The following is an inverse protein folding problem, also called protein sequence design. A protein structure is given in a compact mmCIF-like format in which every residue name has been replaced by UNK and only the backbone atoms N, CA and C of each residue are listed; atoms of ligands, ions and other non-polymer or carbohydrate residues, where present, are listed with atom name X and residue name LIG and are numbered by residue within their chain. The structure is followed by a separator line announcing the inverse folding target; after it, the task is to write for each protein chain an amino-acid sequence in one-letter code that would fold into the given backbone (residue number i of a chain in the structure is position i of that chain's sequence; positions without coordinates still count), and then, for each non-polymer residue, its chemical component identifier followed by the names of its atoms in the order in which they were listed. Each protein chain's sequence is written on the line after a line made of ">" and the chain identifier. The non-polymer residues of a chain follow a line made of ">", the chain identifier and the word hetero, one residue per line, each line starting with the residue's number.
data_IF_767521343187
#
_entry.id   IF_767521343187
#
_cell.length_a   1.000
_cell.length_b   1.000
_cell.length_c   1.000
_cell.angle_alpha   90.00
_cell.angle_beta   90.00
_cell.angle_gamma   90.00
#
_symmetry.space_group_name_H-M   'P 1'
#
loop_
_entity.id
_entity.type
_entity.pdbx_description
1 polymer ?
#
# COMPACT_ATOMS: atom_id res chain seq x y z
N UNK A 1 73.10 22.99 -18.33
CA UNK A 1 71.69 24.25 -18.04
C UNK A 1 70.72 22.77 -18.04
N UNK A 2 69.94 22.30 -16.20
CA UNK A 2 69.32 21.60 -16.17
C UNK A 2 67.83 22.34 -16.07
N UNK A 3 66.70 22.28 -16.70
CA UNK A 3 65.26 22.73 -16.47
C UNK A 3 64.82 21.84 -15.65
N UNK A 4 64.10 21.95 -14.72
CA UNK A 4 63.27 20.97 -13.52
C UNK A 4 61.70 21.38 -14.07
N UNK A 5 61.04 20.13 -14.48
CA UNK A 5 59.64 20.65 -14.79
C UNK A 5 58.89 19.54 -13.55
N UNK A 6 58.32 20.71 -13.08
CA UNK A 6 57.49 20.65 -11.96
C UNK A 6 55.87 20.53 -12.15
N UNK A 7 55.65 18.69 -12.29
CA UNK A 7 54.66 18.42 -12.56
C UNK A 7 53.57 18.94 -11.41
N UNK A 8 52.52 19.68 -11.51
CA UNK A 8 51.10 19.79 -10.94
C UNK A 8 50.09 18.96 -10.94
N UNK A 9 50.17 17.96 -9.74
CA UNK A 9 49.70 16.65 -9.85
C UNK A 9 47.72 17.43 -9.61
N UNK A 10 46.98 18.20 -10.21
CA UNK A 10 45.35 18.44 -9.99
C UNK A 10 45.02 16.68 -9.35
N UNK A 11 44.59 17.07 -8.02
CA UNK A 11 43.88 16.02 -7.29
C UNK A 11 42.05 16.47 -7.30
N UNK A 12 41.56 16.12 -8.41
CA UNK A 12 40.66 15.93 -8.59
C UNK A 12 39.45 15.05 -7.72
N UNK A 13 38.98 15.69 -6.62
CA UNK A 13 38.40 15.36 -5.51
C UNK A 13 36.68 14.69 -6.26
N UNK A 14 36.65 13.75 -6.93
CA UNK A 14 35.20 13.18 -7.41
C UNK A 14 34.75 13.44 -6.72
N UNK A 15 32.89 14.50 -6.33
CA UNK A 15 32.27 14.36 -5.03
C UNK A 15 31.45 13.59 -6.22
N UNK A 16 31.17 12.22 -6.06
CA UNK A 16 29.99 11.34 -6.10
C UNK A 16 28.91 11.82 -6.00
N UNK A 17 27.81 12.21 -6.82
CA UNK A 17 26.60 12.17 -6.42
C UNK A 17 26.08 11.32 -5.23
N UNK A 18 25.68 11.57 -3.96
CA UNK A 18 24.88 10.81 -3.47
C UNK A 18 23.52 10.57 -3.65
N UNK A 19 23.50 9.44 -4.37
CA UNK A 19 22.02 9.27 -5.00
C UNK A 19 21.00 8.94 -3.47
N UNK A 20 20.35 10.05 -3.24
CA UNK A 20 19.20 10.20 -1.76
C UNK A 20 17.96 9.26 -2.59
N UNK A 21 17.73 8.20 -2.63
CA UNK A 21 16.87 7.74 -3.25
C UNK A 21 15.15 8.33 -2.74
N UNK A 22 14.90 9.48 -3.62
CA UNK A 22 13.79 10.03 -2.89
C UNK A 22 12.46 9.07 -3.59
N UNK A 23 11.30 9.10 -3.10
CA UNK A 23 10.07 8.76 -3.81
C UNK A 23 9.63 9.51 -4.68
N UNK A 24 9.12 9.04 -6.00
CA UNK A 24 8.19 10.34 -6.49
C UNK A 24 7.20 10.51 -6.51
N UNK A 25 6.79 11.79 -6.33
CA UNK A 25 5.59 12.26 -6.09
C UNK A 25 3.69 11.42 -6.57
N UNK A 26 4.11 10.87 -7.56
CA UNK A 26 2.88 9.98 -8.38
C UNK A 26 3.12 8.16 -7.42
N UNK A 27 3.99 8.44 -6.76
CA UNK A 27 3.95 7.15 -5.72
C UNK A 27 3.44 7.06 -4.37
N UNK A 28 3.45 8.45 -4.18
CA UNK A 28 2.96 9.07 -3.12
C UNK A 28 1.77 9.38 -3.01
N UNK A 29 1.14 9.88 -3.91
CA UNK A 29 -0.41 10.49 -4.27
C UNK A 29 -1.38 10.03 -5.40
N UNK A 30 -2.39 10.25 -5.20
CA UNK A 30 -3.49 10.01 -6.14
C UNK A 30 -3.72 11.49 -6.50
N UNK A 31 -4.39 12.25 -7.49
CA UNK A 31 -4.86 13.40 -8.19
C UNK A 31 -6.65 13.23 -7.42
N UNK A 32 -7.05 14.40 -6.89
CA UNK A 32 -8.11 14.12 -6.54
C UNK A 32 -9.26 13.99 -7.66
N UNK A 33 -10.40 13.40 -7.78
CA UNK A 33 -11.02 13.28 -9.27
C UNK A 33 -10.56 12.21 -10.02
N UNK A 34 -9.45 11.65 -10.16
CA UNK A 34 -8.99 10.10 -10.62
C UNK A 34 -9.48 9.43 -9.56
N UNK A 35 -10.46 8.91 -9.55
CA UNK A 35 -11.00 7.56 -8.85
C UNK A 35 -11.79 6.59 -9.98
N UNK A 36 -11.69 5.17 -9.52
CA UNK A 36 -12.38 4.14 -9.98
C UNK A 36 -14.02 4.44 -9.40
N UNK A 37 -14.63 3.84 -9.84
CA UNK A 37 -16.05 4.05 -9.64
C UNK A 37 -16.51 2.65 -10.01
N UNK A 38 -17.28 1.69 -9.29
CA UNK A 38 -17.94 0.68 -8.80
C UNK A 38 -19.23 0.78 -9.86
N UNK A 39 -19.61 -0.33 -10.52
CA UNK A 39 -20.32 -0.48 -11.57
C UNK A 39 -21.10 -2.13 -11.00
N UNK A 40 -22.39 -1.81 -11.40
CA UNK A 40 -23.03 -3.32 -10.86
C UNK A 40 -24.59 -3.24 -11.82
N UNK A 41 -24.60 -4.70 -12.12
CA UNK A 41 -25.74 -5.32 -12.48
C UNK A 41 -26.41 -6.59 -12.73
N UNK A 42 -27.18 -6.78 -12.80
CA UNK A 42 -28.34 -8.20 -12.88
C UNK A 42 -28.65 -8.74 -14.35
N UNK A 43 -28.04 -9.88 -14.01
CA UNK A 43 -27.78 -10.76 -15.57
C UNK A 43 -28.30 -12.05 -15.55
N UNK A 44 -28.38 -12.51 -16.47
CA UNK A 44 -28.70 -13.94 -17.04
C UNK A 44 -27.49 -14.76 -17.56
N UNK A 45 -27.05 -15.87 -17.30
CA UNK A 45 -26.01 -16.91 -17.77
C UNK A 45 -26.64 -17.81 -18.04
N UNK A 46 -26.79 -18.18 -19.95
CA UNK A 46 -26.95 -19.31 -20.31
C UNK A 46 -26.37 -20.37 -21.02
N UNK A 47 -26.32 -21.40 -20.84
CA UNK A 47 -25.50 -22.46 -21.53
C UNK A 47 -24.70 -23.23 -20.38
N UNK A 48 -25.53 -23.41 -19.29
CA UNK A 48 -25.13 -23.93 -18.38
C UNK A 48 -25.29 -25.49 -17.68
N UNK A 49 -25.75 -26.48 -18.92
CA UNK A 49 -26.01 -27.77 -19.37
C UNK A 49 -26.56 -28.44 -18.05
N UNK A 50 -27.76 -27.91 -17.55
CA UNK A 50 -28.13 -28.43 -16.10
C UNK A 50 -27.29 -28.24 -14.67
N UNK A 51 -26.27 -27.57 -14.79
CA UNK A 51 -25.55 -26.61 -13.70
C UNK A 51 -26.15 -25.67 -13.01
N UNK A 52 -26.97 -24.66 -13.65
CA UNK A 52 -27.82 -23.52 -13.73
C UNK A 52 -28.82 -23.96 -12.28
N UNK A 53 -29.52 -22.54 -12.02
CA UNK A 53 -30.76 -22.50 -11.55
C UNK A 53 -31.32 -23.60 -11.32
N UNK A 54 -31.98 -24.12 -10.17
CA UNK A 54 -33.44 -24.71 -10.04
C UNK A 54 -34.38 -24.43 -9.56
N UNK A 55 -35.33 -24.19 -9.92
CA UNK A 55 -36.70 -23.54 -9.52
C UNK A 55 -36.73 -21.79 -8.34
N UNK A 56 -36.01 -20.89 -9.21
CA UNK A 56 -35.89 -19.56 -8.39
C UNK A 56 -36.57 -18.24 -9.64
N UNK A 57 -37.32 -18.07 -8.75
CA UNK A 57 -38.49 -17.20 -9.24
C UNK A 57 -37.82 -15.82 -10.18
N UNK A 58 -36.88 -15.32 -9.72
CA UNK A 58 -36.11 -14.06 -10.23
C UNK A 58 -35.48 -14.58 -11.39
N UNK A 59 -35.10 -15.82 -11.36
CA UNK A 59 -34.27 -15.89 -12.45
C UNK A 59 -34.86 -16.85 -13.42
N UNK A 60 -36.20 -17.30 -13.31
CA UNK A 60 -37.23 -17.55 -14.25
C UNK A 60 -37.74 -15.98 -14.71
N UNK A 61 -38.38 -14.99 -14.07
CA UNK A 61 -39.01 -13.87 -14.18
C UNK A 61 -37.63 -13.46 -15.34
N UNK A 62 -36.30 -13.16 -15.00
CA UNK A 62 -34.94 -12.23 -15.09
C UNK A 62 -35.10 -12.98 -17.24
N UNK A 63 -35.27 -14.12 -17.16
CA UNK A 63 -35.40 -14.84 -18.67
C UNK A 63 -36.29 -14.25 -19.38
N UNK A 64 -37.54 -14.52 -18.89
CA UNK A 64 -38.80 -14.55 -19.37
C UNK A 64 -38.86 -12.78 -20.28
N UNK A 65 -38.03 -11.79 -19.14
CA UNK A 65 -38.12 -10.39 -19.68
C UNK A 65 -37.14 -10.00 -20.61
N UNK A 66 -35.88 -10.98 -20.45
CA UNK A 66 -35.15 -11.35 -21.94
C UNK A 66 -35.50 -11.34 -23.13
N UNK A 67 -36.39 -12.75 -22.95
CA UNK A 67 -37.22 -13.37 -24.08
C UNK A 67 -38.01 -12.14 -24.57
N UNK A 68 -38.82 -11.42 -23.75
CA UNK A 68 -40.04 -10.18 -23.86
C UNK A 68 -38.84 -9.30 -24.53
N UNK A 69 -38.29 -8.48 -24.40
CA UNK A 69 -37.10 -7.63 -24.87
C UNK A 69 -36.90 -8.13 -26.48
N UNK A 70 -36.65 -9.32 -26.54
CA UNK A 70 -36.03 -10.06 -28.19
C UNK A 70 -37.57 -10.32 -29.33
N UNK A 71 -38.45 -9.71 -28.44
CA UNK A 71 -40.18 -9.80 -29.30
C UNK A 71 -40.82 -11.29 -28.72
N UNK A 72 -39.92 -12.07 -28.30
CA UNK A 72 -40.42 -12.96 -27.87
C UNK A 72 -41.39 -13.55 -26.45
N UNK A 73 -42.73 -13.63 -26.68
CA UNK A 73 -43.81 -14.07 -25.20
C UNK A 73 -43.33 -15.47 -25.34
N UNK A 74 -42.94 -15.95 -23.72
CA UNK A 74 -43.38 -17.07 -23.69
C UNK A 74 -43.91 -16.99 -21.94
N UNK A 75 -45.01 -17.76 -21.48
CA UNK A 75 -45.44 -17.78 -20.02
C UNK A 75 -44.74 -18.38 -19.27
N UNK A 76 -44.21 -19.25 -19.27
CA UNK A 76 -43.52 -19.87 -18.74
C UNK A 76 -42.00 -20.41 -19.07
N UNK A 77 -41.05 -19.97 -17.82
CA UNK A 77 -39.22 -20.39 -18.80
C UNK A 77 -39.15 -22.14 -18.07
N UNK A 78 -38.43 -22.89 -18.79
CA UNK A 78 -38.20 -23.96 -19.15
C UNK A 78 -37.10 -24.48 -17.53
N UNK A 79 -37.76 -25.94 -17.16
CA UNK A 79 -37.07 -26.08 -16.24
C UNK A 79 -35.84 -26.98 -16.32
N UNK A 80 -35.05 -26.15 -17.37
CA UNK A 80 -33.58 -27.17 -17.92
C UNK A 80 -32.62 -26.93 -16.34
N UNK A 81 -32.86 -26.19 -15.69
CA UNK A 81 -31.61 -25.76 -15.16
C UNK A 81 -30.47 -25.41 -15.95
N UNK A 82 -30.65 -24.66 -17.31
CA UNK A 82 -29.49 -24.45 -18.26
C UNK A 82 -29.08 -22.60 -17.95
N UNK A 83 -29.76 -22.13 -17.07
CA UNK A 83 -29.87 -20.58 -17.10
C UNK A 83 -29.41 -20.08 -15.31
N UNK A 84 -29.26 -19.05 -15.04
CA UNK A 84 -28.54 -19.03 -13.65
C UNK A 84 -28.42 -17.00 -13.54
N UNK A 85 -29.34 -16.99 -12.12
CA UNK A 85 -29.70 -15.51 -12.14
C UNK A 85 -27.94 -15.22 -11.37
N UNK A 86 -27.52 -13.91 -12.12
CA UNK A 86 -26.04 -13.51 -11.67
C UNK A 86 -26.13 -12.17 -11.33
N UNK A 87 -24.92 -11.74 -10.40
CA UNK A 87 -24.72 -10.09 -10.14
C UNK A 87 -23.13 -10.21 -10.84
N UNK A 88 -23.45 -9.04 -11.43
CA UNK A 88 -21.99 -8.73 -12.32
C UNK A 88 -21.67 -7.10 -10.94
N UNK A 89 -20.44 -7.05 -11.35
CA UNK A 89 -19.67 -5.86 -10.50
C UNK A 89 -18.29 -5.87 -11.95
N UNK A 90 -17.96 -4.69 -12.19
CA UNK A 90 -17.11 -3.98 -12.74
C UNK A 90 -17.04 -2.60 -12.02
N UNK A 91 -15.43 -2.47 -12.61
CA UNK A 91 -14.77 -0.95 -12.00
C UNK A 91 -14.09 -0.10 -13.48
N UNK A 92 -15.02 0.92 -13.46
CA UNK A 92 -14.57 1.91 -14.88
C UNK A 92 -13.50 2.65 -14.08
N UNK A 93 -12.42 2.63 -14.95
CA UNK A 93 -11.54 3.83 -14.31
C UNK A 93 -11.73 5.36 -14.68
N UNK A 94 -10.76 6.03 -13.84
CA UNK A 94 -11.21 7.66 -14.60
C UNK A 94 -11.01 7.94 -15.43
N UNK A 95 -10.18 6.90 -16.34
CA UNK A 95 -9.98 7.86 -17.76
C UNK A 95 -10.71 6.74 -19.04
N UNK A 96 -11.46 5.79 -18.03
CA UNK A 96 -12.65 4.75 -19.25
C UNK A 96 -13.42 6.09 -20.44
N UNK A 97 -13.13 5.29 -21.65
CA UNK A 97 -13.93 6.15 -22.59
C UNK A 97 -14.51 5.33 -23.02
N UNK A 98 -15.90 6.00 -23.76
CA UNK A 98 -16.84 5.63 -24.44
C UNK A 98 -16.44 4.56 -25.64
N UNK A 99 -16.83 3.11 -25.85
CA UNK A 99 -16.06 2.10 -26.95
C UNK A 99 -15.22 1.29 -25.73
N UNK A 100 -14.45 1.94 -24.96
CA UNK A 100 -13.46 0.58 -24.26
C UNK A 100 -14.27 -0.15 -23.31
N UNK A 101 -13.20 -1.37 -23.83
CA UNK A 101 -13.76 -2.67 -22.96
C UNK A 101 -13.25 -3.01 -21.50
N UNK A 102 -13.79 -3.31 -20.73
CA UNK A 102 -13.30 -3.50 -19.75
C UNK A 102 -13.83 -5.05 -19.27
N UNK A 103 -13.02 -5.07 -18.10
CA UNK A 103 -13.44 -6.97 -17.57
C UNK A 103 -14.21 -6.61 -16.24
N UNK A 104 -15.24 -7.95 -15.97
CA UNK A 104 -15.99 -7.56 -15.28
C UNK A 104 -15.92 -9.18 -14.40
N UNK A 105 -16.96 -9.31 -13.30
CA UNK A 105 -17.29 -10.35 -12.34
C UNK A 105 -17.96 -10.84 -12.47
N UNK A 106 -18.75 -11.84 -12.67
CA UNK A 106 -19.96 -12.42 -12.62
C UNK A 106 -20.07 -13.11 -10.93
N UNK A 107 -20.73 -13.18 -10.68
CA UNK A 107 -21.11 -14.29 -9.28
C UNK A 107 -22.44 -15.09 -9.27
N UNK A 108 -22.98 -16.01 -8.79
CA UNK A 108 -24.66 -16.47 -9.19
C UNK A 108 -25.08 -16.03 -7.66
N UNK A 109 -25.86 -15.96 -7.83
CA UNK A 109 -26.85 -15.21 -6.45
C UNK A 109 -28.22 -16.23 -6.39
N UNK A 110 -28.42 -17.14 -7.58
CA UNK A 110 -29.39 -18.36 -7.15
C UNK A 110 -28.75 -19.31 -6.65
N UNK A 111 -28.99 -20.86 -7.29
CA UNK A 111 -28.24 -22.06 -6.78
C UNK A 111 -28.05 -23.08 -7.72
N UNK A 112 -27.28 -21.84 -8.59
CA UNK A 112 -26.47 -22.64 -9.89
C UNK A 112 -25.47 -23.69 -9.21
N UNK A 113 -25.21 -24.44 -9.61
CA UNK A 113 -23.82 -25.33 -9.12
C UNK A 113 -22.50 -25.17 -9.82
N UNK A 114 -22.75 -24.73 -10.97
CA UNK A 114 -21.61 -23.99 -11.82
C UNK A 114 -21.75 -22.68 -12.75
N UNK A 115 -20.76 -21.86 -13.63
CA UNK A 115 -21.02 -20.89 -14.38
C UNK A 115 -20.25 -21.24 -15.31
N UNK A 116 -19.47 -22.91 -15.01
CA UNK A 116 -18.89 -23.11 -16.64
C UNK A 116 -19.29 -23.10 -17.91
N UNK A 117 -18.55 -22.31 -18.95
CA UNK A 117 -19.39 -22.76 -19.68
C UNK A 117 -20.30 -21.51 -20.41
N UNK A 118 -20.81 -21.12 -19.30
CA UNK A 118 -21.88 -20.52 -19.87
C UNK A 118 -21.66 -19.37 -20.55
N UNK A 119 -22.43 -18.22 -21.13
CA UNK A 119 -22.36 -17.17 -21.24
C UNK A 119 -23.79 -15.99 -21.24
N UNK A 120 -22.94 -15.07 -20.46
CA UNK A 120 -23.75 -13.93 -19.99
C UNK A 120 -24.36 -13.18 -21.39
N UNK A 121 -25.53 -12.91 -21.10
CA UNK A 121 -26.69 -12.28 -22.14
C UNK A 121 -26.19 -10.90 -21.44
N UNK A 122 -26.79 -9.79 -22.67
CA UNK A 122 -26.51 -8.09 -22.64
C UNK A 122 -26.88 -7.93 -21.53
N UNK A 123 -26.40 -7.00 -20.49
CA UNK A 123 -27.00 -7.12 -19.12
C UNK A 123 -26.32 -5.14 -18.86
N UNK A 124 -26.96 -4.54 -18.80
CA UNK A 124 -26.80 -3.09 -18.71
C UNK A 124 -26.16 -3.09 -16.70
N UNK A 125 -24.95 -2.74 -17.06
CA UNK A 125 -24.56 -1.90 -15.61
C UNK A 125 -24.43 -0.96 -15.51
N UNK A 126 -24.95 -0.26 -14.13
CA UNK A 126 -25.37 1.08 -13.16
C UNK A 126 -24.20 1.00 -12.27
N UNK A 127 -23.95 2.26 -12.14
CA UNK A 127 -23.28 3.42 -11.30
C UNK A 127 -24.48 3.42 -10.24
N UNK A 128 -23.88 4.30 -9.16
CA UNK A 128 -24.68 4.00 -7.66
C UNK A 128 -25.32 5.22 -7.81
N UNK A 129 -25.64 5.68 -9.03
CA UNK A 129 -26.50 7.02 -9.30
C UNK A 129 -27.55 6.36 -9.99
N UNK A 130 -27.68 5.49 -10.19
CA UNK A 130 -29.03 4.25 -10.79
C UNK A 130 -28.66 4.50 -12.65
N UNK A 131 -27.87 5.58 -13.02
CA UNK A 131 -27.15 5.56 -14.03
C UNK A 131 -26.27 4.06 -15.26
N UNK A 132 -26.90 3.72 -16.10
CA UNK A 132 -26.50 2.90 -17.19
C UNK A 132 -25.20 3.57 -17.45
N UNK A 133 -24.11 2.87 -17.42
CA UNK A 133 -22.54 3.41 -17.80
C UNK A 133 -21.79 2.21 -18.63
N UNK A 134 -21.92 0.96 -18.93
CA UNK A 134 -21.30 -0.12 -19.49
C UNK A 134 -22.43 -1.11 -19.61
N UNK A 135 -22.45 -1.74 -20.64
CA UNK A 135 -23.02 -2.82 -21.34
C UNK A 135 -21.87 -3.97 -21.34
N UNK A 136 -22.46 -4.95 -20.66
CA UNK A 136 -21.79 -6.41 -20.35
C UNK A 136 -22.34 -7.18 -21.52
N UNK A 137 -21.56 -8.39 -21.82
CA UNK A 137 -21.85 -9.85 -22.54
C UNK A 137 -20.64 -10.57 -22.87
N UNK A 138 -20.61 -11.73 -22.72
CA UNK A 138 -20.02 -12.70 -23.09
C UNK A 138 -19.45 -14.31 -22.64
N UNK A 139 -18.26 -14.25 -23.32
CA UNK A 139 -18.06 -16.25 -21.80
C UNK A 139 -17.98 -15.89 -20.57
N UNK A 140 -18.14 -16.80 -19.79
CA UNK A 140 -18.12 -16.74 -18.09
C UNK A 140 -16.61 -17.75 -18.31
N UNK A 141 -15.62 -17.28 -18.11
CA UNK A 141 -14.56 -18.13 -17.29
C UNK A 141 -14.53 -17.88 -16.17
N UNK A 142 -14.26 -19.62 -15.75
CA UNK A 142 -14.20 -19.42 -14.01
C UNK A 142 -12.80 -19.84 -13.78
N UNK A 143 -12.28 -19.62 -12.58
CA UNK A 143 -10.67 -20.12 -12.64
C UNK A 143 -10.22 -21.39 -11.86
N UNK A 144 -11.32 -22.22 -12.30
CA UNK A 144 -10.79 -23.45 -12.08
C UNK A 144 -11.84 -24.80 -12.22
N UNK A 145 -10.75 -25.74 -11.89
CA UNK A 145 -11.50 -27.37 -12.95
C UNK A 145 -12.25 -27.82 -12.07
N UNK A 146 -13.32 -28.16 -13.15
CA UNK A 146 -14.29 -29.13 -11.76
C UNK A 146 -13.94 -30.41 -12.85
N UNK A 147 -13.53 -31.27 -12.01
CA UNK A 147 -13.38 -32.99 -12.66
C UNK A 147 -14.11 -33.82 -11.91
N UNK A 148 -14.78 -33.95 -12.02
CA UNK A 148 -15.94 -35.21 -11.59
C UNK A 148 -16.33 -36.34 -11.79
N UNK A 149 -15.69 -37.28 -11.95
CA UNK A 149 -16.52 -38.34 -12.94
C UNK A 149 -16.34 -39.87 -11.99
N UNK A 150 -17.53 -39.98 -11.40
CA UNK A 150 -17.70 -41.09 -10.52
C UNK A 150 -17.13 -41.06 -8.79
N UNK A 151 -17.94 -40.77 -8.26
CA UNK A 151 -17.80 -40.94 -6.79
C UNK A 151 -16.95 -40.23 -5.77
N UNK A 152 -16.20 -39.33 -6.23
CA UNK A 152 -15.55 -38.27 -5.48
C UNK A 152 -15.22 -36.86 -5.93
N UNK A 153 -16.10 -35.99 -5.73
CA UNK A 153 -16.23 -34.56 -5.87
C UNK A 153 -14.75 -33.78 -5.45
N UNK A 154 -14.07 -33.40 -5.86
CA UNK A 154 -12.80 -32.63 -6.06
C UNK A 154 -13.08 -31.28 -6.22
N UNK A 155 -13.87 -30.63 -5.47
CA UNK A 155 -14.37 -29.25 -6.14
C UNK A 155 -12.64 -28.21 -5.56
N UNK A 156 -11.96 -28.07 -6.41
CA UNK A 156 -11.16 -26.57 -6.44
C UNK A 156 -11.35 -25.34 -7.27
N UNK A 157 -11.55 -24.78 -6.17
CA UNK A 157 -11.98 -23.53 -6.76
C UNK A 157 -13.41 -23.30 -6.79
N UNK A 158 -14.45 -21.86 -6.82
CA UNK A 158 -15.51 -21.72 -6.33
C UNK A 158 -16.14 -21.16 -7.54
N UNK A 159 -16.93 -22.59 -8.15
CA UNK A 159 -17.55 -22.53 -9.99
C UNK A 159 -18.58 -21.54 -9.79
N UNK A 160 -19.10 -21.44 -9.10
CA UNK A 160 -20.09 -19.64 -9.18
C UNK A 160 -19.27 -18.82 -9.20
N UNK A 161 -18.35 -18.12 -9.40
CA UNK A 161 -17.46 -17.10 -10.10
C UNK A 161 -16.87 -17.02 -10.60
N UNK A 162 -16.95 -16.25 -11.47
CA UNK A 162 -15.80 -16.07 -12.97
C UNK A 162 -16.35 -14.61 -13.74
N UNK A 163 -14.98 -14.38 -14.52
CA UNK A 163 -14.72 -13.86 -15.34
C UNK A 163 -15.11 -13.59 -16.06
N UNK A 164 -15.48 -12.36 -17.40
CA UNK A 164 -15.58 -12.54 -18.64
C UNK A 164 -14.30 -10.82 -18.90
N UNK A 165 -13.49 -11.85 -19.51
CA UNK A 165 -12.50 -10.80 -19.96
C UNK A 165 -13.26 -9.51 -21.30
N UNK A 166 -12.59 -8.81 -21.17
CA UNK A 166 -13.24 -7.35 -22.17
C UNK A 166 -14.76 -7.47 -22.17
N UNK A 167 -15.31 -8.31 -21.14
CA UNK A 167 -17.07 -8.65 -21.50
C UNK A 167 -18.05 -7.41 -21.03
N UNK A 168 -17.10 -6.19 -20.69
CA UNK A 168 -17.81 -5.22 -20.19
C UNK A 168 -17.32 -3.62 -21.53
N UNK A 169 -18.82 -2.98 -22.31
CA UNK A 169 -18.21 -2.21 -22.99
C UNK A 169 -18.67 -0.94 -22.65
N UNK A 170 -17.62 0.24 -22.49
CA UNK A 170 -18.32 1.91 -21.61
C UNK A 170 -18.80 2.15 -22.43
N UNK A 171 -20.04 2.88 -22.11
CA UNK A 171 -21.25 3.88 -23.35
C UNK A 171 -21.17 5.27 -22.92
N UNK A 172 -20.92 5.05 -21.16
CA UNK A 172 -21.44 6.51 -20.91
C UNK A 172 -19.46 6.91 -20.10
N UNK A 173 -18.95 8.42 -20.53
CA UNK A 173 -17.85 8.20 -19.67
C UNK A 173 -18.42 9.13 -18.36
N UNK A 174 -17.58 8.81 -17.55
CA UNK A 174 -17.29 9.21 -15.93
C UNK A 174 -16.69 10.85 -16.05
N UNK A 175 -17.32 12.04 -16.08
CA UNK A 175 -16.45 13.06 -16.21
C UNK A 175 -16.11 13.33 -14.87
N UNK A 176 -14.41 13.61 -15.14
CA UNK A 176 -13.52 14.60 -14.14
C UNK A 176 -13.11 16.00 -14.18
N UNK A 177 -13.76 16.61 -13.62
CA UNK A 177 -13.46 18.24 -13.67
C UNK A 177 -12.25 18.73 -13.43
N UNK A 178 -11.27 17.35 -12.57
CA UNK A 178 -9.67 17.47 -12.09
C UNK A 178 -9.03 18.43 -13.48
N UNK A 179 -9.35 17.75 -14.21
CA UNK A 179 -8.27 18.38 -15.77
C UNK A 179 -8.94 19.70 -15.95
N UNK A 180 -9.81 20.16 -15.88
CA UNK A 180 -10.40 21.41 -16.56
C UNK A 180 -10.03 22.77 -15.49
N UNK A 181 -9.66 22.71 -14.07
CA UNK A 181 -9.56 23.64 -13.25
C UNK A 181 -8.39 23.87 -13.12
N UNK A 182 -7.77 25.36 -13.09
CA UNK A 182 -6.24 25.85 -12.91
C UNK A 182 -6.02 25.40 -11.63
N UNK A 183 -5.89 24.29 -10.99
CA UNK A 183 -5.65 23.68 -9.88
C UNK A 183 -5.78 22.60 -9.90
N UNK A 184 -4.84 21.69 -9.31
CA UNK A 184 -4.78 20.03 -8.88
C UNK A 184 -4.08 19.87 -7.65
N UNK A 185 -5.77 19.11 -6.88
CA UNK A 185 -5.54 18.33 -5.71
C UNK A 185 -4.66 17.11 -5.61
N UNK A 186 -3.82 17.20 -4.95
CA UNK A 186 -2.47 16.15 -4.40
C UNK A 186 -3.16 15.69 -3.45
N UNK A 187 -3.90 14.25 -3.36
CA UNK A 187 -4.26 13.52 -2.19
C UNK A 187 -2.89 12.06 -1.35
N UNK A 188 -2.41 12.80 -0.76
CA UNK A 188 -1.76 11.77 -0.13
C UNK A 188 -2.37 10.61 0.19
N UNK A 189 -1.23 9.27 0.07
CA UNK A 189 -2.03 7.99 0.16
C UNK A 189 -1.69 7.62 1.69
N UNK A 190 -0.30 8.39 2.37
CA UNK A 190 -0.30 8.36 3.74
C UNK A 190 -0.17 9.59 4.19
N UNK A 191 -0.96 10.29 4.47
CA UNK A 191 -1.31 11.75 5.53
C UNK A 191 -0.26 11.90 6.54
N UNK A 192 0.37 13.52 6.30
CA UNK A 192 1.41 12.92 6.81
C UNK A 192 2.01 14.73 6.41
N UNK A 193 1.87 15.30 7.84
CA UNK A 193 1.94 16.86 7.45
C UNK A 193 3.54 17.46 7.16
N UNK A 194 4.58 17.22 7.43
CA UNK A 194 5.83 17.31 7.21
C UNK A 194 5.80 16.49 5.92
N UNK A 195 5.51 15.37 5.40
CA UNK A 195 5.47 15.26 4.26
C UNK A 195 4.79 16.16 3.06
N UNK A 196 3.86 16.25 3.28
CA UNK A 196 3.02 17.38 2.16
C UNK A 196 3.78 18.47 2.23
N UNK A 197 4.49 18.97 3.17
CA UNK A 197 5.13 20.67 3.46
C UNK A 197 6.56 19.72 2.53
N UNK A 198 7.41 19.23 2.76
CA UNK A 198 8.47 18.57 1.77
C UNK A 198 8.08 19.00 0.43
N UNK A 199 7.00 17.87 0.09
CA UNK A 199 6.52 17.97 -1.52
C UNK A 199 5.92 19.41 -2.08
N UNK A 200 5.05 20.20 -1.51
CA UNK A 200 5.16 21.81 -1.24
C UNK A 200 6.72 22.48 -2.22
N UNK A 201 7.76 22.11 -1.24
CA UNK A 201 8.33 23.05 -1.67
C UNK A 201 8.99 22.01 -2.33
N UNK A 202 9.34 20.95 -2.72
CA UNK A 202 10.08 20.38 -3.71
C UNK A 202 9.45 20.98 -4.82
N UNK A 203 8.05 21.06 -4.94
CA UNK A 203 7.24 21.26 -6.78
C UNK A 203 7.60 23.00 -6.40
N UNK A 204 7.55 23.69 -5.75
CA UNK A 204 8.06 24.92 -5.53
C UNK A 204 9.40 25.25 -6.18
N UNK A 205 10.31 23.90 -5.82
CA UNK A 205 11.47 24.49 -6.44
C UNK A 205 11.59 24.35 -8.08
N UNK A 206 10.25 23.79 -8.85
CA UNK A 206 10.35 23.69 -9.93
C UNK A 206 9.69 24.79 -10.59
N UNK A 207 8.55 24.87 -9.86
CA UNK A 207 7.24 25.87 -10.20
C UNK A 207 7.05 27.03 -9.13
N UNK A 208 7.93 27.92 -8.54
CA UNK A 208 8.07 28.78 -7.67
C UNK A 208 6.41 29.18 -7.63
N UNK A 209 6.19 28.99 -6.19
CA UNK A 209 4.68 29.92 -6.19
C UNK A 209 3.40 28.92 -6.48
N UNK A 210 3.82 27.77 -7.31
CA UNK A 210 2.71 27.06 -7.81
C UNK A 210 2.07 26.16 -6.37
N UNK A 211 2.65 25.48 -5.33
CA UNK A 211 2.41 24.79 -4.78
C UNK A 211 1.82 25.22 -2.87
N UNK A 212 1.01 24.16 -2.60
CA UNK A 212 0.45 24.75 -1.08
C UNK A 212 -0.03 23.47 -0.85
N UNK A 213 1.14 23.44 0.76
CA UNK A 213 -0.08 22.22 1.64
C UNK A 213 -0.97 23.03 2.05
N UNK A 214 -2.39 22.43 2.15
CA UNK A 214 -3.53 22.89 2.72
C UNK A 214 -3.46 21.79 4.28
N UNK A 215 -2.83 21.08 3.97
CA UNK A 215 -3.60 19.96 5.55
C UNK A 215 -1.75 18.65 5.07
N UNK A 216 -2.16 18.00 5.88
CA UNK A 216 -1.31 16.53 6.07
C UNK A 216 -1.51 15.51 4.92
N UNK A 217 -2.78 15.60 4.59
CA UNK A 217 -3.74 14.87 3.13
C UNK A 217 -3.34 15.38 1.55
N UNK A 218 -3.46 16.69 1.91
CA UNK A 218 -3.75 17.55 0.26
C UNK A 218 -2.74 18.56 0.19
N UNK A 219 -2.24 18.36 -0.86
CA UNK A 219 -1.42 19.58 -1.39
C UNK A 219 -1.90 19.93 -2.84
N UNK A 220 -2.63 21.73 -2.33
CA UNK A 220 -2.87 22.45 -3.45
C UNK A 220 -1.91 22.43 -4.84
N UNK A 221 -1.66 22.14 -6.12
CA UNK A 221 -0.96 22.72 -6.89
C UNK A 221 -1.74 23.28 -8.20
N UNK A 222 -1.50 24.83 -8.14
CA UNK A 222 -1.80 25.86 -8.90
C UNK A 222 -1.73 25.44 -10.78
N UNK A 223 -1.76 25.15 -11.54
CA UNK A 223 -1.26 24.93 -12.69
C UNK A 223 -0.75 26.44 -13.56
N UNK A 224 1.15 26.42 -13.94
CA UNK A 224 0.93 27.84 -14.44
C UNK A 224 0.92 27.47 -15.72
N UNK A 225 0.65 28.62 -16.24
CA UNK A 225 -0.14 29.78 -17.54
C UNK A 225 0.43 28.64 -18.42
N UNK A 226 1.99 28.59 -18.68
CA UNK A 226 2.08 27.53 -19.40
C UNK A 226 1.56 26.02 -20.12
N UNK A 227 1.04 25.50 -18.86
CA UNK A 227 0.38 24.27 -19.09
C UNK A 227 -1.09 24.28 -19.25
N UNK A 228 -1.51 25.73 -19.45
CA UNK A 228 -2.96 25.96 -19.48
C UNK A 228 -3.58 25.25 -20.96
N UNK A 229 -4.28 24.13 -20.67
CA UNK A 229 -4.76 23.25 -21.74
C UNK A 229 -3.75 21.81 -21.95
N UNK A 230 -2.62 22.47 -20.83
CA UNK A 230 -2.08 20.58 -21.22
C UNK A 230 -2.22 19.96 -19.37
N UNK A 231 -2.63 20.14 -18.63
CA UNK A 231 -3.07 19.43 -17.40
C UNK A 231 -2.44 18.02 -17.21
N UNK A 232 -2.39 17.28 -17.96
CA UNK A 232 -2.16 15.72 -18.26
C UNK A 232 -0.78 16.24 -18.35
N UNK A 233 -0.07 16.98 -18.97
CA UNK A 233 1.68 16.84 -19.19
C UNK A 233 1.76 17.68 -17.74
N UNK A 234 1.23 18.78 -17.13
CA UNK A 234 1.88 19.41 -15.80
C UNK A 234 1.71 18.30 -14.61
N UNK A 235 0.40 17.27 -14.83
CA UNK A 235 0.54 16.13 -13.98
C UNK A 235 1.56 15.24 -14.09
N UNK A 236 2.11 14.90 -14.86
CA UNK A 236 3.05 13.86 -15.55
C UNK A 236 4.64 14.66 -14.71
N UNK A 237 4.75 15.87 -15.44
CA UNK A 237 5.53 15.98 -14.59
C UNK A 237 6.21 16.70 -13.30
N UNK A 238 4.65 17.10 -12.71
CA UNK A 238 4.68 16.83 -11.27
C UNK A 238 4.65 15.71 -10.51
N UNK A 239 4.50 14.96 -11.32
CA UNK A 239 4.12 13.01 -10.85
C UNK A 239 5.96 12.96 -10.14
N UNK A 240 6.95 13.57 -11.31
CA UNK A 240 8.03 12.92 -12.03
C UNK A 240 9.09 13.29 -10.88
N UNK A 241 8.49 14.34 -9.72
CA UNK A 241 9.51 15.30 -8.92
C UNK A 241 9.70 14.62 -7.85
N UNK A 242 11.11 14.63 -7.22
CA UNK A 242 11.37 13.16 -6.01
C UNK A 242 11.67 14.23 -4.76
N UNK A 243 11.00 13.75 -3.60
CA UNK A 243 10.72 13.68 -2.65
C UNK A 243 11.06 12.62 -1.45
N UNK A 244 11.77 13.12 -0.25
CA UNK A 244 11.67 12.35 0.90
C UNK A 244 10.74 12.46 1.60
N UNK A 245 9.82 11.51 1.66
CA UNK A 245 8.69 11.30 2.30
C UNK A 245 9.33 11.39 4.07
N UNK A 246 8.30 11.94 5.39
CA UNK A 246 8.79 11.46 6.43
C UNK A 246 7.84 9.88 7.06
N UNK A 247 9.01 9.21 7.45
CA UNK A 247 8.88 7.72 7.83
C UNK A 247 8.10 7.83 9.51
N UNK A 248 7.31 7.60 9.39
CA UNK A 248 6.81 7.60 11.11
C UNK A 248 8.07 6.33 11.70
N UNK A 249 8.14 6.73 13.06
CA UNK A 249 8.56 5.49 13.95
C UNK A 249 7.74 4.23 14.27
N UNK A 250 8.21 3.32 13.54
CA UNK A 250 7.25 1.69 13.99
C UNK A 250 8.41 0.82 14.07
N UNK A 251 7.95 -0.04 14.96
CA UNK A 251 8.19 -1.29 15.41
C UNK A 251 7.04 -2.38 15.10
N UNK A 252 7.77 -3.23 14.17
CA UNK A 252 6.51 -4.16 13.50
C UNK A 252 7.22 -5.68 14.45
N UNK A 253 6.31 -6.42 15.19
CA UNK A 253 6.80 -7.70 15.38
C UNK A 253 5.84 -8.60 15.33
N UNK A 254 6.21 -9.53 14.57
CA UNK A 254 5.44 -10.88 13.92
C UNK A 254 5.92 -12.01 14.79
N UNK A 255 4.48 -12.36 16.26
CA UNK A 255 5.37 -13.15 16.70
C UNK A 255 5.27 -14.77 16.50
N UNK A 256 4.71 -14.79 15.46
CA UNK A 256 4.41 -16.28 14.74
C UNK A 256 5.55 -16.75 13.77
N UNK A 257 6.47 -15.71 13.27
CA UNK A 257 7.82 -15.87 12.68
C UNK A 257 8.90 -15.92 13.57
N UNK A 258 8.50 -14.52 14.70
CA UNK A 258 10.16 -13.81 15.45
C UNK A 258 10.44 -13.17 14.76
N UNK A 259 9.91 -12.28 13.70
CA UNK A 259 10.65 -11.38 12.72
C UNK A 259 10.50 -9.76 13.38
N UNK A 260 11.40 -8.84 13.55
CA UNK A 260 11.25 -7.68 14.15
C UNK A 260 12.06 -6.92 13.14
N UNK A 261 10.60 -5.76 12.80
CA UNK A 261 10.76 -4.89 12.07
C UNK A 261 11.25 -3.71 12.24
N UNK A 262 11.81 -2.59 12.39
CA UNK A 262 12.16 -1.28 12.61
C UNK A 262 12.44 -0.35 11.95
N UNK A 263 12.13 0.52 12.02
CA UNK A 263 12.37 2.02 10.97
C UNK A 263 13.79 2.40 11.21
N UNK A 264 14.97 2.99 10.52
CA UNK A 264 15.78 3.40 10.67
C UNK A 264 15.81 4.46 11.95
N UNK A 265 15.36 5.24 12.52
CA UNK A 265 15.17 6.62 13.28
C UNK A 265 14.62 5.73 14.57
N UNK A 266 13.68 5.09 15.14
CA UNK A 266 13.23 4.16 16.04
C UNK A 266 14.79 4.22 17.76
N UNK A 267 14.46 5.24 18.21
CA UNK A 267 15.74 5.42 19.22
C UNK A 267 14.61 5.29 20.76
N UNK A 268 15.94 4.77 21.45
CA UNK A 268 15.09 3.92 22.91
C UNK A 268 15.98 5.10 23.64
N UNK A 269 14.97 5.87 24.49
CA UNK A 269 15.46 6.54 26.16
C UNK A 269 15.90 5.43 26.80
N UNK A 270 16.69 6.44 27.63
CA UNK A 270 17.71 5.55 29.06
C UNK A 270 16.52 5.07 29.82
N UNK A 271 16.26 3.72 29.93
CA UNK A 271 15.71 3.10 30.47
C UNK A 271 16.06 1.63 31.38
N UNK A 272 15.76 1.30 32.70
CA UNK A 272 15.92 -0.04 32.99
C UNK A 272 14.62 -1.02 33.01
N UNK A 273 15.02 -1.68 32.55
CA UNK A 273 14.03 -3.49 32.45
C UNK A 273 14.65 -4.64 32.63
N UNK A 274 13.38 -5.43 33.63
CA UNK A 274 13.82 -6.40 34.13
C UNK A 274 12.88 -7.13 34.23
N UNK A 275 12.92 -8.32 33.43
CA UNK A 275 11.86 -9.84 32.97
C UNK A 275 12.68 -10.83 33.31
N UNK A 276 11.89 -11.49 34.66
CA UNK A 276 11.97 -12.73 34.98
C UNK A 276 13.44 -13.04 35.14
N UNK A 277 14.59 -13.28 34.13
CA UNK A 277 15.79 -13.96 34.26
C UNK A 277 16.93 -12.70 33.65
N UNK A 278 16.16 -11.48 33.16
CA UNK A 278 17.18 -10.36 32.61
C UNK A 278 16.94 -9.01 33.17
N UNK A 279 17.92 -8.51 33.33
CA UNK A 279 17.94 -7.27 33.88
C UNK A 279 18.79 -6.15 32.76
N UNK A 280 18.22 -5.51 31.97
CA UNK A 280 18.87 -4.67 31.00
C UNK A 280 18.66 -2.89 31.58
N UNK A 281 20.00 -2.47 31.48
CA UNK A 281 20.33 -1.48 31.49
C UNK A 281 20.50 -1.10 30.15
N UNK A 282 19.79 -0.10 29.84
CA UNK A 282 20.62 1.16 28.46
C UNK A 282 20.92 2.37 28.77
N UNK A 283 21.95 2.71 28.73
CA UNK A 283 22.65 4.07 29.38
C UNK A 283 23.88 4.02 27.82
N UNK A 284 23.45 5.30 27.54
CA UNK A 284 24.76 6.07 26.87
C UNK A 284 26.12 6.05 27.41
N UNK A 285 26.99 5.22 26.73
CA UNK A 285 28.15 5.17 27.66
C UNK A 285 29.15 6.09 26.85
N UNK A 286 29.86 7.17 26.88
CA UNK A 286 31.18 8.04 26.42
C UNK A 286 32.14 7.42 26.84
N UNK A 287 33.01 6.61 25.77
CA UNK A 287 34.32 6.16 26.26
C UNK A 287 35.36 7.45 25.56
N UNK A 288 36.05 7.74 26.77
CA UNK A 288 37.39 8.61 26.34
C UNK A 288 38.44 8.20 26.49
N UNK A 289 38.74 7.89 24.90
CA UNK A 289 40.60 7.51 25.29
C UNK A 289 41.17 8.45 25.61
N UNK A 290 41.79 8.66 26.45
CA UNK A 290 43.18 9.58 26.78
C UNK A 290 44.35 9.06 26.72
N UNK A 291 45.64 9.07 26.02
CA UNK A 291 46.63 8.96 25.86
C UNK A 291 47.42 9.06 26.81
N UNK A 292 48.11 8.04 26.95
CA UNK A 292 49.41 7.57 28.36
C UNK A 292 50.03 9.27 27.92
N UNK A 293 50.17 9.71 29.72
CA UNK A 293 50.98 10.43 30.31
C UNK A 293 52.30 10.84 29.59
N UNK A 294 52.90 11.58 28.90
CA UNK A 294 53.98 12.26 28.30
C UNK A 294 53.59 11.65 26.95
N UNK A 295 52.61 11.50 25.87
CA UNK A 295 52.75 10.85 24.38
C UNK A 295 51.63 12.16 24.05
N UNK A 296 52.62 12.79 22.73
CA UNK A 296 51.90 14.01 21.50
C UNK A 296 50.21 13.74 21.45
N UNK A 297 49.38 12.63 21.96
CA UNK A 297 47.98 12.88 21.25
C UNK A 297 47.27 13.40 21.45
N UNK A 298 46.44 14.05 21.08
CA UNK A 298 45.10 14.58 21.48
C UNK A 298 43.92 13.72 21.84
N UNK A 299 43.34 14.17 23.15
CA UNK A 299 42.17 13.78 23.36
C UNK A 299 41.15 12.75 22.79
N UNK A 300 40.78 11.99 22.10
CA UNK A 300 39.67 12.13 21.02
C UNK A 300 38.32 11.09 21.66
N UNK A 301 37.38 12.19 22.01
CA UNK A 301 36.00 11.12 22.51
C UNK A 301 35.65 10.16 20.88
N UNK A 302 35.62 9.21 21.57
CA UNK A 302 35.36 8.23 21.08
C UNK A 302 33.23 7.82 21.93
N UNK A 303 32.74 8.20 20.77
CA UNK A 303 31.08 7.19 21.07
C UNK A 303 31.49 5.73 20.99
N UNK A 304 31.00 4.74 21.65
CA UNK A 304 31.33 3.90 21.72
C UNK A 304 29.58 3.21 22.15
N UNK A 305 28.91 2.62 21.48
CA UNK A 305 27.71 1.95 21.76
C UNK A 305 28.25 0.50 22.62
N UNK A 306 28.16 0.34 24.01
CA UNK A 306 27.85 -0.80 24.48
C UNK A 306 26.83 -1.00 25.38
N UNK A 307 26.13 -2.29 25.26
CA UNK A 307 24.97 -2.66 25.91
C UNK A 307 25.67 -3.39 27.09
N UNK A 308 25.87 -3.11 27.89
CA UNK A 308 26.51 -4.27 29.20
C UNK A 308 25.01 -4.61 29.81
N UNK A 309 25.38 -5.99 29.89
CA UNK A 309 24.46 -7.27 30.11
C UNK A 309 25.06 -7.39 31.65
N UNK A 310 24.65 -7.19 33.01
CA UNK A 310 24.96 -8.02 34.02
C UNK A 310 23.87 -8.88 34.32
N UNK A 311 24.56 -9.98 34.54
CA UNK A 311 23.18 -11.01 35.14
C UNK A 311 23.46 -10.69 36.77
N UNK A 312 22.89 -10.29 37.06
CA UNK A 312 22.77 -10.11 38.92
C UNK A 312 21.76 -9.65 39.63
N UNK A 313 20.99 -10.67 40.30
CA UNK A 313 19.74 -10.32 40.96
C UNK A 313 19.61 -9.20 41.97
N UNK A 314 18.76 -8.15 41.60
CA UNK A 314 17.78 -7.01 42.47
C UNK A 314 19.03 -6.20 43.21
N UNK A 315 19.29 -5.84 42.43
CA UNK A 315 18.96 -3.78 43.41
C UNK A 315 19.05 -2.97 42.22
N UNK A 316 18.23 -1.79 42.40
CA UNK A 316 18.49 -0.84 41.94
C UNK A 316 19.09 0.49 42.29
N UNK A 317 20.05 0.80 41.40
CA UNK A 317 20.74 2.40 41.93
C UNK A 317 20.11 2.95 40.98
N UNK A 318 19.53 4.20 41.00
CA UNK A 318 19.71 4.87 39.97
C UNK A 318 20.83 6.17 40.15
N UNK A 319 21.23 6.58 38.84
CA UNK A 319 22.24 7.46 39.01
C UNK A 319 21.63 8.21 37.52
N UNK A 320 21.85 9.43 38.09
CA UNK A 320 21.03 10.98 37.75
C UNK A 320 21.46 11.52 36.07
N UNK A 321 21.08 11.55 35.57
CA UNK A 321 21.38 13.11 34.63
C UNK A 321 22.33 13.18 33.77
N UNK A 322 23.16 12.72 32.86
CA UNK A 322 23.50 13.37 32.08
C UNK A 322 23.28 13.49 30.37
N UNK A 323 22.74 14.01 29.99
CA UNK A 323 22.64 14.15 28.20
C UNK A 323 23.81 14.33 27.27
N UNK A 324 24.07 12.81 26.41
CA UNK A 324 24.41 13.03 25.56
C UNK A 324 23.13 12.95 23.89
N UNK A 325 23.21 13.04 22.89
CA UNK A 325 22.54 12.50 21.84
C UNK A 325 22.59 11.69 21.27
N UNK A 326 22.62 10.47 21.53
CA UNK A 326 23.04 9.27 21.42
C UNK A 326 22.20 7.97 21.91
N UNK A 327 20.70 7.89 22.03
CA UNK A 327 20.12 6.93 22.64
C UNK A 327 20.34 5.76 21.60
N UNK A 328 20.41 4.43 22.45
CA UNK A 328 20.21 2.78 21.84
C UNK A 328 19.52 2.80 21.27
N UNK A 329 19.56 2.19 19.63
CA UNK A 329 18.85 1.85 18.55
C UNK A 329 17.98 0.30 18.81
N UNK A 330 16.96 0.72 18.31
CA UNK A 330 16.14 -0.79 18.36
C UNK A 330 16.39 -2.03 17.90
N UNK A 331 17.21 -1.59 16.84
CA UNK A 331 17.92 -2.33 15.61
C UNK A 331 19.24 -3.12 16.76
N UNK A 332 20.29 -2.42 17.14
CA UNK A 332 21.25 -2.60 18.61
C UNK A 332 20.65 -3.82 19.57
N UNK A 333 19.25 -3.20 20.22
CA UNK A 333 18.70 -3.51 21.52
C UNK A 333 18.08 -5.10 20.42
N UNK A 334 17.51 -4.95 19.38
CA UNK A 334 16.79 -6.65 19.35
C UNK A 334 17.93 -7.21 18.84
N UNK A 335 19.04 -7.12 18.35
CA UNK A 335 20.19 -7.99 18.04
C UNK A 335 21.05 -8.28 19.52
N UNK A 336 21.17 -7.68 20.66
CA UNK A 336 21.42 -8.09 21.72
C UNK A 336 20.93 -9.04 22.28
N UNK A 337 19.22 -8.62 22.61
CA UNK A 337 18.08 -9.84 22.87
C UNK A 337 18.26 -10.77 22.12
N UNK A 338 18.65 -11.09 20.70
CA UNK A 338 18.65 -12.55 20.04
C UNK A 338 20.31 -12.80 19.86
N UNK A 339 21.29 -12.41 20.48
CA UNK A 339 22.31 -12.90 21.14
C UNK A 339 22.38 -13.57 22.24
N UNK A 340 21.47 -13.26 23.42
CA UNK A 340 21.06 -13.52 24.68
C UNK A 340 20.23 -15.09 24.31
N UNK A 341 19.63 -15.41 23.17
CA UNK A 341 18.83 -16.28 22.65
C UNK A 341 17.40 -16.08 23.53
N UNK A 342 16.60 -14.67 23.83
CA UNK A 342 16.00 -14.82 24.07
C UNK A 342 14.52 -15.40 22.91
N UNK A 343 13.64 -15.65 23.88
CA UNK A 343 12.19 -15.91 22.72
C UNK A 343 11.54 -14.58 22.24
N UNK A 344 10.64 -14.83 21.16
CA UNK A 344 9.93 -13.62 20.40
C UNK A 344 8.87 -13.13 21.08
N UNK A 345 8.29 -14.31 22.15
CA UNK A 345 7.92 -13.48 23.13
C UNK A 345 8.14 -13.24 24.64
N UNK A 346 9.36 -13.23 25.09
CA UNK A 346 10.19 -12.45 26.11
C UNK A 346 10.71 -11.08 24.82
N UNK A 347 11.33 -11.20 24.50
CA UNK A 347 11.38 -10.06 23.48
C UNK A 347 10.33 -8.98 23.17
N UNK A 348 9.23 -9.42 22.68
CA UNK A 348 7.97 -8.84 22.95
C UNK A 348 7.72 -8.38 23.48
N UNK A 349 7.17 -8.55 25.18
CA UNK A 349 7.30 -8.38 26.44
C UNK A 349 8.00 -7.29 27.15
N UNK A 350 9.21 -7.21 26.62
CA UNK A 350 10.44 -6.30 26.66
C UNK A 350 10.21 -5.13 25.88
N UNK A 351 9.89 -4.97 24.53
CA UNK A 351 9.67 -3.97 24.09
C UNK A 351 8.43 -3.37 24.64
N UNK A 352 7.19 -4.34 24.64
CA UNK A 352 5.54 -3.72 25.08
C UNK A 352 6.09 -2.79 26.88
N UNK A 353 7.07 -3.38 27.36
CA UNK A 353 7.14 -3.13 28.90
C UNK A 353 8.02 -1.33 28.65
N UNK A 354 8.79 -0.83 27.75
CA UNK A 354 9.99 0.06 26.99
C UNK A 354 8.82 1.09 26.95
N UNK A 355 7.83 0.51 26.12
CA UNK A 355 6.82 1.41 25.13
C UNK A 355 5.86 1.69 26.76
N UNK A 356 5.43 1.34 27.24
CA UNK A 356 4.78 1.48 28.40
C UNK A 356 5.61 2.13 29.67
N UNK A 357 6.75 2.17 29.57
CA UNK A 357 7.54 3.34 30.39
C UNK A 357 8.05 4.82 29.32
N UNK A 358 6.93 4.82 28.30
CA UNK A 358 7.34 5.53 27.82
C UNK A 358 8.76 6.12 26.92
N UNK A 359 9.98 5.41 27.15
CA UNK A 359 11.21 4.95 26.97
C UNK A 359 11.39 4.85 25.14
N UNK A 360 10.23 4.24 24.63
CA UNK A 360 10.14 4.11 22.97
C UNK A 360 9.32 5.27 22.41
N UNK A 361 9.51 5.88 21.75
CA UNK A 361 8.98 7.24 21.11
C UNK A 361 8.71 6.36 19.66
N UNK A 362 7.97 5.52 19.50
CA UNK A 362 7.42 4.62 18.23
C UNK A 362 6.17 4.49 18.70
N UNK A 363 5.82 3.78 17.24
CA UNK A 363 4.10 2.80 17.61
C UNK A 363 4.92 1.62 17.04
N UNK A 364 4.35 0.80 17.95
CA UNK A 364 4.60 -1.00 18.29
C UNK A 364 3.27 -2.09 17.79
N UNK A 365 3.46 -2.38 17.00
CA UNK A 365 2.38 -3.11 15.83
C UNK A 365 2.87 -4.82 16.33
N UNK A 366 1.88 -5.09 17.05
CA UNK A 366 2.41 -6.72 17.15
C UNK A 366 1.38 -7.65 16.20
N UNK A 367 1.80 -8.54 15.38
CA UNK A 367 0.99 -9.07 14.31
C UNK A 367 1.26 -11.16 14.50
#
# INVERSE_FOLDING_TARGET
>A
MKSTVRSLAFFLLGVAPIFVFGARIKDLTDVRGFRSNQLFGYGIVTGLNGQGDSRIEYTELGILNALESLGIRADKADKSRNIAAVMITAEIGPFGKAGTKMDLTVSSIGNADSLQGGILLQTPLKGADGLVYAVAQGPVSIGGLSAGNGGGNIQVNHPTVGIVTNGALIEREIFTDALSKDSIDLLLRAPNNLTAVKMAKAINGFYPGSSLAIDGGVVNVKVPVEFLGQTTNFIAAVGEVEVKPDIPAKIIINERTGTIVATQNVRISPVAVSSSNVTIFLNPTTGVSQPLPFSRGATEVIEGENAELIEEVGRFESLDELDPPGGTTVNELATALNKLGLTTREMTSIFQSIKNAGALQAELVIN
#
